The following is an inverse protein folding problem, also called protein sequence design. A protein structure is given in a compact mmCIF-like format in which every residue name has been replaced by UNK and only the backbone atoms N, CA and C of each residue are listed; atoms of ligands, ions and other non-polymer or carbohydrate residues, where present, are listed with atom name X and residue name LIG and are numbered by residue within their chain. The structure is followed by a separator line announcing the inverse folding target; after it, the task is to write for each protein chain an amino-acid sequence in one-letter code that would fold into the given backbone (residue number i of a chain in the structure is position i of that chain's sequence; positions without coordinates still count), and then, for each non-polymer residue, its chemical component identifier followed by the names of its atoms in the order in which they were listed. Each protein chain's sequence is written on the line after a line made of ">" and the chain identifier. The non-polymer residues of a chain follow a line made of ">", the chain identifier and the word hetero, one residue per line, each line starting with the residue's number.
data_IF_152277025942
#
_entry.id   IF_152277025942
#
_cell.length_a   1.000
_cell.length_b   1.000
_cell.length_c   1.000
_cell.angle_alpha   90.00
_cell.angle_beta   90.00
_cell.angle_gamma   90.00
#
_symmetry.space_group_name_H-M   'P 1'
#
loop_
_entity.id
_entity.type
_entity.pdbx_description
1 polymer ?
#
# COMPACT_ATOMS: atom_id res chain seq x y z
N UNK A 1 -34.98 13.56 -26.09
CA UNK A 1 -34.87 12.78 -24.99
C UNK A 1 -33.52 12.16 -24.65
N UNK A 2 -32.57 12.77 -23.99
CA UNK A 2 -30.87 12.18 -23.93
C UNK A 2 -30.66 10.86 -22.66
N UNK A 3 -30.43 10.39 -23.85
CA UNK A 3 -30.00 8.87 -22.74
C UNK A 3 -28.61 8.96 -21.77
N UNK A 4 -29.52 9.18 -20.52
CA UNK A 4 -28.14 8.98 -19.18
C UNK A 4 -27.60 7.79 -19.33
N UNK A 5 -26.50 7.96 -19.71
CA UNK A 5 -25.36 6.71 -19.73
C UNK A 5 -25.03 6.80 -18.56
N UNK A 6 -25.52 5.93 -17.37
CA UNK A 6 -24.62 5.38 -16.17
C UNK A 6 -23.57 4.80 -16.65
N UNK A 7 -22.31 5.63 -16.96
CA UNK A 7 -21.09 5.11 -16.49
C UNK A 7 -20.89 4.28 -15.55
N UNK A 8 -21.37 2.99 -15.11
CA UNK A 8 -20.80 2.48 -13.99
C UNK A 8 -19.87 1.92 -13.78
N UNK A 9 -18.82 2.93 -13.85
CA UNK A 9 -17.30 2.55 -13.55
C UNK A 9 -16.96 2.36 -11.99
N UNK A 10 -17.95 0.92 -12.08
CA UNK A 10 -17.28 0.15 -10.75
C UNK A 10 -15.90 0.36 -10.11
N UNK A 11 -15.85 0.62 -8.63
CA UNK A 11 -14.79 0.61 -8.20
C UNK A 11 -15.04 -1.12 -7.59
N UNK A 12 -13.45 -1.98 -7.49
CA UNK A 12 -13.14 -3.01 -6.89
C UNK A 12 -13.15 -3.06 -5.82
N UNK A 13 -14.16 -3.05 -5.28
CA UNK A 13 -13.91 -2.90 -3.45
C UNK A 13 -13.40 -3.72 -2.90
N UNK A 14 -12.76 -5.04 -3.37
CA UNK A 14 -11.63 -5.58 -3.10
C UNK A 14 -10.53 -5.42 -2.74
N UNK A 15 -9.97 -4.36 -4.24
CA UNK A 15 -8.81 -3.74 -4.11
C UNK A 15 -8.85 -2.79 -3.14
N UNK A 16 -9.84 -2.05 -3.00
CA UNK A 16 -9.87 -0.88 -2.30
C UNK A 16 -9.64 -1.45 -0.49
N UNK A 17 -10.22 -2.00 -0.20
CA UNK A 17 -10.13 -3.27 1.12
C UNK A 17 -8.68 -3.56 1.52
N UNK A 18 -8.24 -4.59 0.32
CA UNK A 18 -7.33 -4.99 0.72
C UNK A 18 -6.16 -3.97 1.05
N UNK A 19 -6.04 -2.78 -0.01
CA UNK A 19 -4.98 -1.79 -0.23
C UNK A 19 -4.95 -1.14 1.18
N UNK A 20 -6.37 -0.66 1.99
CA UNK A 20 -6.54 -0.40 3.22
C UNK A 20 -6.06 -1.22 4.28
N UNK A 21 -6.22 -2.40 4.79
CA UNK A 21 -5.91 -3.50 5.62
C UNK A 21 -4.59 -3.67 5.19
N UNK A 22 -3.24 -3.94 4.35
CA UNK A 22 -2.20 -3.50 4.32
C UNK A 22 -1.57 -2.12 4.48
N UNK A 23 -2.40 -0.77 4.47
CA UNK A 23 -1.41 0.10 4.74
C UNK A 23 -1.77 0.33 6.30
N UNK A 24 -2.59 -0.28 7.29
CA UNK A 24 -2.81 -0.20 8.12
C UNK A 24 -1.80 -0.83 8.98
N UNK A 25 -1.71 -2.54 8.36
CA UNK A 25 -0.47 -3.09 8.77
C UNK A 25 0.89 -2.36 8.95
N UNK A 26 1.26 -2.11 8.07
CA UNK A 26 2.35 -1.17 7.79
C UNK A 26 2.12 -0.26 8.79
N UNK A 27 1.01 0.76 8.87
CA UNK A 27 1.71 1.84 10.02
C UNK A 27 1.81 1.18 11.25
N UNK A 28 1.29 0.28 11.56
CA UNK A 28 1.68 -0.83 12.67
C UNK A 28 2.54 -1.37 12.78
N UNK A 29 3.69 -1.76 12.03
CA UNK A 29 4.75 -1.96 11.77
C UNK A 29 5.82 -1.02 12.37
N UNK A 30 5.24 0.14 11.28
CA UNK A 30 6.30 1.32 11.75
C UNK A 30 6.03 2.04 12.95
N UNK A 31 5.36 1.91 13.53
CA UNK A 31 5.22 2.79 14.86
C UNK A 31 5.84 1.81 15.89
N UNK A 32 5.64 0.83 15.95
CA UNK A 32 5.90 -0.11 16.55
C UNK A 32 7.57 0.13 16.45
N UNK A 33 8.18 -0.25 15.29
CA UNK A 33 9.70 0.04 14.99
C UNK A 33 9.95 1.73 16.01
N UNK A 34 9.31 2.38 15.55
CA UNK A 34 9.61 3.75 16.78
C UNK A 34 9.53 3.62 18.13
N UNK A 35 9.08 3.19 18.80
CA UNK A 35 8.35 2.62 20.01
C UNK A 35 9.49 1.70 20.51
N UNK A 36 10.20 0.81 19.63
CA UNK A 36 10.97 -0.32 20.23
C UNK A 36 12.70 0.45 20.22
N UNK A 37 12.87 0.84 21.22
CA UNK A 37 14.04 1.59 21.54
C UNK A 37 14.81 0.61 21.45
N UNK A 38 14.74 -0.52 22.04
CA UNK A 38 15.76 -1.71 22.29
C UNK A 38 16.11 -2.15 20.63
N UNK A 39 15.51 -1.68 19.78
CA UNK A 39 16.02 -2.31 18.42
C UNK A 39 16.91 -2.01 17.85
N UNK A 40 17.68 -0.52 18.45
CA UNK A 40 18.99 -0.26 17.69
C UNK A 40 20.05 -0.86 18.05
N UNK A 41 20.17 -1.57 19.00
CA UNK A 41 21.72 -2.72 19.91
C UNK A 41 21.48 -4.24 19.25
N UNK A 42 20.29 -4.56 19.08
CA UNK A 42 20.40 -6.47 18.62
C UNK A 42 20.10 -6.76 17.55
N UNK A 43 21.06 -7.39 16.57
CA UNK A 43 20.45 -7.90 15.43
C UNK A 43 19.09 -8.54 15.51
N UNK A 44 18.01 -8.18 14.44
CA UNK A 44 17.03 -8.42 14.44
C UNK A 44 16.60 -10.18 13.61
N UNK A 45 17.67 -10.79 12.83
CA UNK A 45 18.50 -11.54 12.85
C UNK A 45 18.18 -13.07 13.68
N UNK A 46 18.70 -11.96 15.07
CA UNK A 46 19.38 -13.04 16.22
C UNK A 46 18.45 -13.80 17.02
N UNK A 47 17.83 -14.97 16.32
CA UNK A 47 16.80 -15.99 17.18
C UNK A 47 17.32 -16.17 18.64
N UNK A 48 18.05 -16.11 18.93
CA UNK A 48 18.59 -15.97 20.33
C UNK A 48 17.85 -14.59 21.33
N UNK A 49 17.51 -13.72 20.85
CA UNK A 49 16.63 -12.51 21.47
C UNK A 49 15.71 -12.10 21.03
N UNK A 50 15.09 -12.50 19.67
CA UNK A 50 13.66 -12.53 19.38
C UNK A 50 12.47 -13.73 19.42
N UNK A 51 11.66 -12.36 20.19
CA UNK A 51 10.51 -13.39 20.77
C UNK A 51 9.35 -13.43 19.31
N UNK A 52 8.84 -15.24 19.39
CA UNK A 52 7.81 -15.27 18.43
C UNK A 52 7.18 -14.55 18.06
N UNK A 53 6.70 -13.33 18.48
CA UNK A 53 5.83 -12.62 18.65
C UNK A 53 6.51 -10.77 17.39
N UNK A 54 7.37 -10.57 17.83
CA UNK A 54 8.56 -9.77 17.12
C UNK A 54 8.59 -10.66 15.39
N UNK A 55 9.02 -12.21 15.56
CA UNK A 55 9.50 -12.47 14.40
C UNK A 55 8.05 -12.81 13.39
N UNK A 56 7.02 -12.91 14.10
CA UNK A 56 5.79 -13.07 12.89
C UNK A 56 5.26 -11.93 12.35
N UNK A 57 5.61 -10.61 13.16
CA UNK A 57 5.10 -8.94 12.50
C UNK A 57 5.82 -8.93 11.23
N UNK A 58 7.12 -8.99 11.45
CA UNK A 58 8.02 -8.56 10.70
C UNK A 58 7.51 -9.59 9.12
N UNK A 59 7.69 -10.57 9.19
CA UNK A 59 7.40 -11.67 8.21
C UNK A 59 6.12 -11.27 7.57
N UNK A 60 4.80 -10.93 8.09
CA UNK A 60 3.55 -10.22 7.83
C UNK A 60 4.24 -8.98 6.65
N UNK A 61 4.90 -7.99 7.69
CA UNK A 61 5.06 -6.77 6.84
C UNK A 61 5.87 -7.15 5.73
N UNK A 62 6.71 -8.07 5.55
CA UNK A 62 7.35 -8.35 4.41
C UNK A 62 7.08 -8.23 3.02
N UNK A 63 5.68 -8.69 3.48
CA UNK A 63 4.61 -9.24 2.42
C UNK A 63 3.72 -7.68 1.98
N UNK A 64 3.07 -7.57 3.21
CA UNK A 64 2.66 -6.24 2.70
C UNK A 64 3.21 -5.17 2.30
N UNK A 65 4.53 -4.71 1.80
CA UNK A 65 5.44 -3.95 0.98
C UNK A 65 5.20 -4.38 -0.36
N UNK A 66 5.66 -5.38 -1.02
CA UNK A 66 5.28 -6.29 -2.20
C UNK A 66 4.03 -6.13 -2.62
N UNK A 67 2.92 -6.50 -1.90
CA UNK A 67 1.40 -6.24 -1.98
C UNK A 67 0.65 -4.99 -2.40
N UNK A 68 1.62 -3.85 -1.43
CA UNK A 68 1.06 -2.90 -2.05
C UNK A 68 1.27 -2.23 -3.00
N UNK A 69 2.78 -2.55 -3.58
CA UNK A 69 2.95 -2.34 -5.07
C UNK A 69 2.58 -2.54 -6.07
N UNK A 70 2.38 -3.98 -5.53
CA UNK A 70 1.48 -4.41 -6.67
C UNK A 70 0.06 -4.19 -7.12
N UNK A 71 -0.91 -3.70 -5.81
CA UNK A 71 -1.87 -3.45 -5.82
C UNK A 71 -2.06 -1.88 -6.22
N UNK A 72 -0.92 -1.16 -6.06
CA UNK A 72 -0.81 0.24 -7.16
C UNK A 72 -0.92 -0.09 -8.35
N UNK A 73 -0.07 -0.68 -8.84
CA UNK A 73 0.27 -1.13 -10.21
C UNK A 73 -0.90 -1.61 -11.07
N UNK A 74 -2.08 -2.16 -9.93
CA UNK A 74 -3.33 -2.79 -11.02
C UNK A 74 -3.86 -1.82 -10.65
N UNK A 75 -4.21 -0.73 -10.12
CA UNK A 75 -4.68 0.50 -9.73
C UNK A 75 -4.75 1.20 -10.79
N UNK A 76 -3.29 1.63 -11.49
CA UNK A 76 -2.70 2.36 -11.88
C UNK A 76 -3.55 2.05 -13.80
N UNK A 77 -3.08 0.54 -13.81
CA UNK A 77 -3.48 -0.50 -15.06
C UNK A 77 -5.36 -0.68 -15.34
N UNK A 78 -5.95 -0.61 -14.12
CA UNK A 78 -7.31 -0.61 -14.83
C UNK A 78 -7.96 1.50 -14.84
N UNK A 79 -6.85 1.80 -14.51
CA UNK A 79 -7.17 3.61 -14.54
C UNK A 79 -6.41 3.85 -16.26
N UNK A 80 -5.76 2.97 -16.62
CA UNK A 80 -5.55 3.22 -18.12
C UNK A 80 -6.51 2.76 -19.25
N UNK A 81 -7.12 1.69 -18.60
CA UNK A 81 -8.39 1.30 -19.44
C UNK A 81 -9.48 2.67 -19.92
N UNK A 82 -9.62 3.46 -18.57
CA UNK A 82 -10.54 4.46 -19.05
C UNK A 82 -9.98 5.71 -19.32
N UNK A 83 -8.91 5.80 -19.27
CA UNK A 83 -8.14 7.48 -19.62
C UNK A 83 -6.88 7.32 -20.40
N UNK A 84 -6.92 8.63 -21.03
CA UNK A 84 -5.88 8.78 -22.21
C UNK A 84 -4.35 8.67 -21.58
N UNK A 85 -3.00 8.06 -22.21
CA UNK A 85 -1.79 8.21 -21.80
C UNK A 85 -1.62 9.33 -20.88
N UNK A 86 -1.61 10.31 -21.70
CA UNK A 86 -1.26 11.57 -21.17
C UNK A 86 -1.95 12.00 -19.68
N UNK A 87 -3.44 12.22 -19.77
CA UNK A 87 -4.00 12.43 -18.74
C UNK A 87 -3.86 11.42 -17.65
N UNK A 88 -3.13 9.86 -17.61
CA UNK A 88 -2.90 9.36 -16.58
C UNK A 88 -1.86 9.95 -15.91
N UNK A 89 -0.50 10.17 -17.18
CA UNK A 89 0.55 10.48 -16.56
C UNK A 89 0.79 12.01 -15.66
N UNK A 90 -0.18 12.62 -15.94
CA UNK A 90 -0.03 13.89 -15.42
C UNK A 90 -1.33 13.87 -13.93
N UNK A 91 -2.34 13.01 -14.18
CA UNK A 91 -2.64 12.63 -13.09
C UNK A 91 -1.65 12.19 -12.13
N UNK A 92 -0.84 10.75 -12.15
CA UNK A 92 -0.08 10.01 -11.72
C UNK A 92 1.17 11.11 -10.90
N UNK A 93 1.41 12.16 -11.60
CA UNK A 93 2.47 12.89 -10.96
C UNK A 93 2.30 14.34 -10.15
N UNK A 94 1.09 14.49 -10.13
CA UNK A 94 0.08 15.55 -9.61
C UNK A 94 -0.11 15.30 -8.16
N UNK A 95 0.00 13.71 -8.38
CA UNK A 95 0.04 12.98 -6.77
C UNK A 95 1.05 12.71 -6.28
N UNK A 96 2.00 12.43 -7.01
CA UNK A 96 3.42 12.05 -6.42
C UNK A 96 4.18 13.20 -5.85
N UNK A 97 4.15 14.73 -6.85
CA UNK A 97 4.15 15.82 -6.20
C UNK A 97 3.56 16.09 -4.66
N UNK A 98 2.28 15.64 -4.69
CA UNK A 98 1.59 15.91 -3.12
C UNK A 98 1.83 15.37 -2.33
N UNK A 99 2.84 14.18 -2.60
CA UNK A 99 3.44 13.22 -1.75
C UNK A 99 4.26 13.58 -0.82
N UNK A 100 5.16 14.26 -1.58
CA UNK A 100 6.61 14.95 -1.63
C UNK A 100 6.48 16.60 -0.94
N UNK A 101 5.50 17.08 -0.47
CA UNK A 101 4.99 18.36 -0.13
C UNK A 101 4.13 18.40 0.99
#
# INVERSE_FOLDING_TARGET
>A
MQTTLTNNTKRIESIDILRGIVMVIMALDHTRDYFHITGVTDDPLNLATTTPQLFLTRWIAHFCAPIFVFLSGTSIYLQSLRKTKNELSFFLIKRGLWLIF
#
